data_IF_312323906986
#
_entry.id   IF_312323906986
#
_cell.length_a   1.000
_cell.length_b   1.000
_cell.length_c   1.000
_cell.angle_alpha   90.00
_cell.angle_beta   90.00
_cell.angle_gamma   90.00
#
_symmetry.space_group_name_H-M   'P 1'
#
loop_
_entity.id
_entity.type
_entity.pdbx_description
1 polymer ?
#
# COMPACT_ATOMS: atom_id res chain seq x y z
N UNK A 1 13.44 -2.69 -12.26
CA UNK A 1 14.23 -2.16 -11.11
C UNK A 1 13.06 -2.51 -10.10
N UNK A 2 12.76 -3.29 -8.84
CA UNK A 2 12.09 -3.31 -7.72
C UNK A 2 11.31 -1.92 -7.61
N UNK A 3 10.65 -1.70 -6.94
CA UNK A 3 9.89 -0.69 -6.36
C UNK A 3 9.50 -1.29 -4.67
N UNK A 4 10.22 -0.03 -3.97
CA UNK A 4 10.45 -0.18 -2.46
C UNK A 4 8.84 0.30 -1.68
N UNK A 5 8.41 -0.46 -1.05
CA UNK A 5 7.30 -0.19 -0.44
C UNK A 5 7.81 -0.32 0.66
N UNK A 6 8.80 -0.26 1.66
CA UNK A 6 9.32 0.17 2.73
C UNK A 6 8.86 1.08 3.94
N UNK A 7 8.54 2.34 3.39
CA UNK A 7 7.84 2.91 4.12
C UNK A 7 5.87 2.86 4.17
N UNK A 8 5.56 2.04 3.13
CA UNK A 8 3.97 2.27 3.66
C UNK A 8 3.97 1.02 4.35
N UNK A 9 4.91 -0.20 4.07
CA UNK A 9 4.65 -0.97 5.29
C UNK A 9 4.81 -0.42 6.69
N UNK A 10 5.62 0.33 7.07
CA UNK A 10 6.34 1.20 8.31
C UNK A 10 5.16 2.16 8.65
N UNK A 11 3.94 2.28 7.80
CA UNK A 11 3.13 3.63 8.22
C UNK A 11 1.74 2.40 8.57
N UNK A 12 1.59 1.38 8.16
CA UNK A 12 0.43 0.25 8.44
C UNK A 12 1.21 -0.15 9.70
N UNK A 13 1.91 -0.63 10.21
CA UNK A 13 2.40 -0.92 11.50
C UNK A 13 2.46 0.63 12.76
N UNK A 14 2.57 1.55 12.01
CA UNK A 14 2.50 2.66 12.95
C UNK A 14 0.80 3.14 13.40
N UNK A 15 -0.08 2.73 11.89
CA UNK A 15 -1.64 2.45 12.58
C UNK A 15 -1.97 1.31 12.79
N UNK A 16 -1.41 0.63 12.91
CA UNK A 16 -1.61 -0.65 14.08
C UNK A 16 -2.37 -1.96 12.92
N UNK A 17 -2.30 -1.31 11.07
CA UNK A 17 -3.11 -2.52 10.44
C UNK A 17 -2.36 -3.08 10.22
N UNK A 18 -3.07 -4.91 9.41
CA UNK A 18 -1.72 -5.24 9.05
C UNK A 18 -2.53 -5.60 7.29
N UNK A 19 -1.91 -6.58 6.05
CA UNK A 19 -2.17 -6.10 5.24
C UNK A 19 -3.89 -6.47 4.51
N UNK A 20 -4.42 -7.26 5.46
CA UNK A 20 -5.74 -7.46 5.28
C UNK A 20 -6.41 -6.17 5.64
N UNK A 21 -6.20 -5.88 6.91
CA UNK A 21 -6.73 -4.26 7.09
C UNK A 21 -6.73 -2.91 5.57
N UNK A 22 -5.92 -3.41 4.99
CA UNK A 22 -5.56 -2.30 4.19
C UNK A 22 -6.19 -3.12 2.99
N UNK A 23 -6.49 -4.01 2.18
CA UNK A 23 -7.36 -4.41 1.61
C UNK A 23 -8.39 -3.74 1.72
N UNK A 24 -9.34 -4.18 2.75
CA UNK A 24 -10.28 -4.04 3.15
C UNK A 24 -10.46 -2.54 2.96
N UNK A 25 -9.76 -1.20 3.89
CA UNK A 25 -9.63 -0.37 3.54
C UNK A 25 -10.06 0.45 2.28
N UNK A 26 -9.14 -0.27 1.81
CA UNK A 26 -8.67 0.41 -0.05
C UNK A 26 -9.72 -0.17 -1.11
N UNK A 27 -10.13 -1.46 -0.86
CA UNK A 27 -11.27 -1.97 -1.23
C UNK A 27 -10.08 -3.23 -2.70
N UNK A 28 -8.78 -2.94 -2.50
CA UNK A 28 -8.32 -3.74 -3.48
C UNK A 28 -8.09 -5.28 -3.53
N UNK A 29 -7.91 -6.08 -4.43
CA UNK A 29 -7.94 -6.99 -4.52
C UNK A 29 -6.45 -7.90 -4.10
N UNK A 30 -6.56 -9.28 -3.33
CA UNK A 30 -5.35 -10.00 -2.87
C UNK A 30 -4.42 -10.30 -3.73
N UNK A 31 -4.46 -9.95 -5.53
CA UNK A 31 -3.33 -10.42 -6.11
C UNK A 31 -2.53 -9.05 -5.94
N UNK A 32 -3.36 -7.70 -5.84
CA UNK A 32 -2.67 -6.32 -5.98
C UNK A 32 -1.54 -6.03 -4.46
N UNK A 33 -2.62 -7.11 -3.51
CA UNK A 33 -1.75 -6.71 -2.34
C UNK A 33 -0.14 -7.93 -2.20
N UNK A 34 -0.72 -8.93 -3.24
CA UNK A 34 0.49 -9.55 -3.09
C UNK A 34 1.69 -8.80 -4.46
N UNK A 35 1.07 -8.35 -4.88
CA UNK A 35 2.26 -7.60 -6.05
C UNK A 35 3.10 -6.36 -5.13
N UNK A 36 2.01 -5.86 -3.92
CA UNK A 36 2.92 -4.73 -3.14
C UNK A 36 3.79 -5.57 -2.35
N UNK A 37 3.23 -6.80 -1.64
CA UNK A 37 4.39 -7.54 -1.02
C UNK A 37 5.68 -7.82 -1.80
N UNK A 38 5.51 -8.41 -2.82
CA UNK A 38 6.39 -8.70 -3.60
C UNK A 38 7.15 -7.78 -4.41
N UNK A 39 7.06 -6.37 -4.09
CA UNK A 39 7.80 -5.02 -4.93
C UNK A 39 7.79 -4.75 -6.19
N UNK A 40 6.89 -5.46 -6.69
CA UNK A 40 6.60 -5.50 -8.11
C UNK A 40 5.79 -4.23 -8.20
N UNK A 41 5.61 -3.02 -9.69
CA UNK A 41 5.26 -2.23 -9.95
C UNK A 41 3.68 -2.65 -9.92
N UNK A 42 2.43 -1.09 -9.21
CA UNK A 42 1.28 -0.93 -9.18
C UNK A 42 0.92 0.30 -9.91
N UNK A 43 -0.66 0.18 -10.48
CA UNK A 43 -0.88 1.19 -10.92
C UNK A 43 -0.93 2.51 -10.03
N UNK A 44 -0.76 3.43 -10.70
CA UNK A 44 -0.55 4.92 -9.59
C UNK A 44 -2.29 5.32 -9.28
N UNK A 45 -3.74 4.32 -10.20
CA UNK A 45 -4.93 4.56 -9.06
C UNK A 45 -4.58 4.03 -8.17
N UNK A 46 -3.93 2.44 -7.63
CA UNK A 46 -4.16 1.79 -6.26
C UNK A 46 -3.17 2.32 -5.72
N UNK A 47 -2.11 3.57 -5.65
CA UNK A 47 -0.86 4.25 -4.98
C UNK A 47 -2.39 5.36 -4.49
N UNK A 48 -2.94 5.57 -5.35
CA UNK A 48 -3.58 7.26 -4.55
C UNK A 48 -5.27 6.45 -4.05
N UNK A 49 -5.46 5.19 -4.51
CA UNK A 49 -6.38 4.95 -3.00
C UNK A 49 -5.86 4.05 -1.89
N UNK A 50 -4.68 4.19 -1.86
CA UNK A 50 -3.52 3.74 -0.49
C UNK A 50 -4.11 4.65 0.40
N UNK A 51 -3.10 5.98 -0.56
CA UNK A 51 -2.97 7.05 0.12
C UNK A 51 -4.09 7.81 0.86
N UNK A 52 -5.45 7.70 0.04
CA UNK A 52 -6.80 8.22 0.44
C UNK A 52 -7.12 7.40 1.58
N UNK A 53 -6.90 5.97 2.03
CA UNK A 53 -7.19 5.19 2.98
C UNK A 53 -6.70 5.47 4.32
N UNK A 54 -5.31 5.99 3.78
CA UNK A 54 -4.46 6.17 4.95
C UNK A 54 -4.33 7.79 5.46
N UNK A 55 -4.64 8.64 4.45
CA UNK A 55 -4.55 10.02 4.96
C UNK A 55 -3.26 10.42 4.59
N UNK A 56 -2.57 10.20 3.36
CA UNK A 56 -0.91 10.46 3.55
C UNK A 56 -0.89 10.50 2.06
N UNK A 57 0.33 10.82 1.60
CA UNK A 57 0.50 11.24 0.04
C UNK A 57 1.51 10.53 -0.35
N UNK A 58 1.40 10.39 -2.13
CA UNK A 58 2.24 8.89 -2.87
C UNK A 58 3.59 9.14 -1.94
N UNK A 59 4.38 10.28 -1.79
CA UNK A 59 5.77 9.83 -1.47
C UNK A 59 6.16 9.68 -0.18
N UNK A 60 4.84 9.27 0.74
CA UNK A 60 5.40 9.01 2.10
C UNK A 60 5.13 7.47 2.13
N UNK A 61 4.64 6.75 1.24
CA UNK A 61 4.39 5.21 1.02
C UNK A 61 5.33 4.36 -0.07
N UNK A 62 6.42 5.63 -0.76
CA UNK A 62 7.01 5.00 -1.88
C UNK A 62 8.73 5.97 -1.74
#
# INVERSE_FOLDING_TARGET
MKVSYKKLWKLLIDKDMNKTDLRIATGISTSTIAKLSKGEDVTVSILTRICAALGCDVGDIM
#
